data_IF_057547922419
#
_entry.id   IF_057547922419
#
_cell.length_a   1.000
_cell.length_b   1.000
_cell.length_c   1.000
_cell.angle_alpha   90.00
_cell.angle_beta   90.00
_cell.angle_gamma   90.00
#
_symmetry.space_group_name_H-M   'P 1'
#
loop_
_entity.id
_entity.type
_entity.pdbx_description
1 polymer ?
#
# COMPACT_ATOMS: atom_id res chain seq x y z
N UNK A 1 -20.96 0.08 16.59
CA UNK A 1 -20.97 1.05 15.61
C UNK A 1 -19.85 0.82 13.93
N UNK A 2 -19.73 -0.16 13.63
CA UNK A 2 -18.95 -0.76 12.68
C UNK A 2 -19.76 -1.06 11.12
N UNK A 3 -20.80 -0.61 11.21
CA UNK A 3 -21.66 -0.53 9.49
C UNK A 3 -20.94 -0.17 8.63
N UNK A 4 -20.81 -0.36 7.23
CA UNK A 4 -20.04 -0.17 6.40
C UNK A 4 -18.70 0.41 6.27
N UNK A 5 -17.77 -0.76 7.13
CA UNK A 5 -16.55 -0.98 6.01
C UNK A 5 -16.17 -1.96 5.30
N UNK A 6 -15.79 -2.07 4.54
CA UNK A 6 -15.04 -2.90 3.85
C UNK A 6 -13.90 -3.54 4.32
N UNK A 7 -13.11 -2.87 4.73
CA UNK A 7 -12.55 -4.07 5.24
C UNK A 7 -12.30 -3.37 7.03
N UNK A 8 -12.33 -4.38 8.10
CA UNK A 8 -12.49 -4.62 9.38
C UNK A 8 -11.74 -5.22 9.83
N UNK A 9 -10.22 -4.83 10.77
CA UNK A 9 -9.48 -5.51 11.06
C UNK A 9 -9.61 -5.40 13.24
N UNK A 10 -9.76 -6.45 13.49
CA UNK A 10 -10.42 -6.54 15.07
C UNK A 10 -9.32 -7.00 15.61
N UNK A 11 -8.33 -6.35 17.04
CA UNK A 11 -7.73 -6.71 17.77
C UNK A 11 -6.19 -7.67 17.13
N UNK A 12 -6.12 -7.18 16.28
CA UNK A 12 -4.97 -7.91 15.27
C UNK A 12 -3.60 -7.80 16.17
N UNK A 13 -2.62 -9.00 16.31
CA UNK A 13 -1.52 -9.08 16.80
C UNK A 13 -0.83 -10.17 15.76
N UNK A 14 0.49 -9.30 15.58
CA UNK A 14 1.44 -10.03 14.44
C UNK A 14 2.64 -10.33 14.79
N UNK A 15 3.48 -11.54 15.41
CA UNK A 15 4.43 -11.40 15.51
C UNK A 15 5.61 -12.02 14.57
N UNK A 16 6.78 -11.10 14.55
CA UNK A 16 7.63 -11.82 13.34
C UNK A 16 9.49 -12.56 14.66
N UNK A 17 9.38 -13.00 14.08
CA UNK A 17 10.54 -13.62 15.20
C UNK A 17 10.24 -14.15 16.49
N UNK A 18 11.12 -13.53 17.37
CA UNK A 18 10.84 -13.22 18.96
C UNK A 18 10.02 -12.43 19.13
N UNK A 19 9.52 -11.07 18.39
CA UNK A 19 9.24 -9.40 18.52
C UNK A 19 7.45 -9.57 18.28
N UNK A 20 6.62 -9.09 18.49
CA UNK A 20 6.13 -8.51 18.97
C UNK A 20 5.56 -7.07 18.19
N UNK A 21 5.20 -7.36 16.72
CA UNK A 21 5.13 -5.61 16.06
C UNK A 21 3.89 -5.23 15.71
N UNK A 22 2.80 -5.70 15.45
CA UNK A 22 1.47 -5.52 15.76
C UNK A 22 1.00 -6.04 17.04
N UNK A 23 0.10 -4.96 18.10
CA UNK A 23 -0.17 -5.08 19.31
C UNK A 23 -1.63 -5.27 19.75
N UNK A 24 -2.64 -5.85 19.04
CA UNK A 24 -4.13 -4.96 19.21
C UNK A 24 -4.63 -3.90 18.02
N UNK A 25 -3.90 -4.35 16.93
CA UNK A 25 -4.70 -3.29 16.00
C UNK A 25 -6.34 -3.36 15.90
N UNK A 26 -6.93 -2.43 16.11
CA UNK A 26 -8.29 -2.24 15.03
C UNK A 26 -8.02 -1.06 14.22
N UNK A 27 -9.19 -1.74 12.92
CA UNK A 27 -9.17 -0.64 12.13
C UNK A 27 -10.11 -1.03 11.17
N UNK A 28 -11.17 0.29 10.71
CA UNK A 28 -12.21 0.36 10.13
C UNK A 28 -11.73 1.33 9.04
N UNK A 29 -11.83 0.23 7.25
CA UNK A 29 -11.58 1.37 6.17
C UNK A 29 -13.09 0.85 5.44
N UNK A 30 -13.80 2.39 5.43
CA UNK A 30 -14.84 2.62 4.49
C UNK A 30 -14.98 2.34 3.13
N UNK A 31 -15.82 1.76 2.37
CA UNK A 31 -15.81 1.36 1.29
C UNK A 31 -16.20 2.53 0.46
N UNK A 32 -15.15 2.09 -0.37
CA UNK A 32 -14.73 3.86 -1.43
C UNK A 32 -14.34 4.77 -1.15
N UNK A 33 -13.68 4.64 0.19
CA UNK A 33 -12.63 5.79 0.73
C UNK A 33 -11.39 5.60 0.42
N UNK A 34 -10.83 7.00 0.66
CA UNK A 34 -9.06 6.76 0.75
C UNK A 34 -8.64 6.60 2.65
N UNK A 35 -8.12 5.91 3.04
CA UNK A 35 -7.82 5.43 4.49
C UNK A 35 -6.29 5.64 4.53
N UNK A 36 -5.88 6.82 5.22
CA UNK A 36 -4.53 6.81 5.56
C UNK A 36 -3.48 6.15 7.05
N UNK A 37 -2.78 5.44 6.88
CA UNK A 37 -1.97 4.97 7.80
C UNK A 37 -0.66 5.62 7.75
N UNK A 38 -0.72 6.53 9.04
CA UNK A 38 0.94 7.13 8.96
C UNK A 38 1.04 6.83 10.22
N UNK A 39 2.90 7.17 10.40
CA UNK A 39 3.22 6.82 11.74
C UNK A 39 5.14 6.57 11.56
N UNK A 40 5.69 6.96 12.24
CA UNK A 40 7.48 6.38 11.81
C UNK A 40 7.80 5.22 11.70
N UNK A 41 8.84 5.14 10.82
CA UNK A 41 9.68 4.41 10.78
C UNK A 41 9.54 2.99 11.47
N UNK A 42 9.33 1.94 11.49
CA UNK A 42 9.39 0.92 12.36
C UNK A 42 8.21 0.55 13.31
N UNK A 43 7.31 1.14 12.68
CA UNK A 43 6.19 1.53 13.55
C UNK A 43 4.61 0.55 13.48
N UNK A 44 5.10 -0.74 12.34
CA UNK A 44 4.32 -1.79 12.16
C UNK A 44 3.19 -1.51 10.63
N UNK A 45 3.56 -0.24 10.32
CA UNK A 45 2.92 0.09 8.87
C UNK A 45 2.81 -0.80 7.88
N UNK A 46 4.00 -1.35 7.29
CA UNK A 46 4.08 -2.13 6.27
C UNK A 46 3.94 -3.64 6.85
N UNK A 47 4.16 -4.10 8.13
CA UNK A 47 3.58 -5.50 8.60
C UNK A 47 2.20 -5.43 8.40
N UNK A 48 1.23 -4.42 8.71
CA UNK A 48 -0.11 -3.95 8.74
C UNK A 48 -0.84 -4.95 7.27
N UNK A 49 0.42 -4.15 6.06
CA UNK A 49 -0.28 -3.83 4.51
C UNK A 49 0.28 -5.39 4.37
N UNK A 50 1.33 -5.73 4.57
CA UNK A 50 1.66 -7.45 4.43
C UNK A 50 0.78 -8.30 4.87
N UNK A 51 0.43 -8.29 6.32
CA UNK A 51 -0.39 -9.29 7.22
C UNK A 51 -2.11 -8.82 6.01
N UNK A 52 -2.50 -7.63 6.14
CA UNK A 52 -3.84 -7.29 5.10
C UNK A 52 -3.68 -8.10 3.95
N UNK A 53 -2.79 -8.50 3.19
CA UNK A 53 -2.66 -9.04 1.80
C UNK A 53 -2.27 -10.38 2.33
N UNK A 54 -1.94 -11.10 3.62
CA UNK A 54 -1.78 -12.46 3.38
C UNK A 54 -0.50 -13.30 3.09
N UNK A 55 1.06 -11.88 3.23
CA UNK A 55 1.98 -12.63 2.90
C UNK A 55 2.50 -13.39 3.64
N UNK A 56 3.25 -14.02 3.31
CA UNK A 56 3.97 -15.61 3.72
C UNK A 56 4.90 -14.99 4.82
N UNK A 57 4.82 -15.57 5.81
CA UNK A 57 5.51 -14.41 7.48
C UNK A 57 4.97 -13.87 7.99
N UNK A 58 3.51 -13.18 7.80
CA UNK A 58 2.83 -12.21 8.19
C UNK A 58 1.62 -12.43 9.08
N UNK A 59 1.53 -13.91 9.43
CA UNK A 59 0.04 -14.67 9.75
C UNK A 59 -0.35 -13.84 11.05
N UNK A 60 -1.61 -13.44 11.07
CA UNK A 60 -2.07 -13.08 13.10
C UNK A 60 -1.82 -14.02 13.61
N UNK A 61 -0.97 -14.21 15.02
CA UNK A 61 -1.16 -14.44 16.18
C UNK A 61 -1.97 -14.51 17.07
N UNK A 62 -3.05 -13.05 16.75
CA UNK A 62 -4.20 -13.32 17.44
C UNK A 62 -5.25 -11.78 16.81
N UNK A 63 -6.50 -11.96 16.68
CA UNK A 63 -7.26 -10.94 16.40
C UNK A 63 -7.80 -11.45 14.95
N UNK A 64 -8.63 -11.17 14.12
CA UNK A 64 -9.09 -11.32 12.59
C UNK A 64 -9.24 -9.87 11.88
N UNK A 65 -9.43 -10.53 10.73
CA UNK A 65 -9.50 -9.78 9.82
C UNK A 65 -10.60 -10.18 8.91
N UNK A 66 -11.70 -9.43 8.24
CA UNK A 66 -12.79 -9.27 7.67
C UNK A 66 -13.01 -7.91 6.55
N UNK A 67 -13.16 -8.78 5.34
CA UNK A 67 -13.06 -8.22 3.92
C UNK A 67 -14.31 -8.51 3.38
N UNK A 68 -15.15 -7.56 3.16
CA UNK A 68 -16.51 -7.21 2.56
C UNK A 68 -17.61 -8.45 3.30
N UNK A 69 -17.83 -8.70 4.61
CA UNK A 69 -18.26 -9.38 5.62
C UNK A 69 -17.86 -10.41 5.81
N UNK A 70 -16.96 -11.43 4.89
CA UNK A 70 -16.21 -12.55 5.31
C UNK A 70 -14.73 -12.40 6.15
N UNK A 71 -14.79 -13.40 7.07
CA UNK A 71 -13.43 -13.37 7.40
C UNK A 71 -12.51 -13.91 7.00
N UNK A 72 -11.50 -13.30 6.27
CA UNK A 72 -10.21 -13.17 5.73
C UNK A 72 -9.00 -13.83 6.14
N UNK A 73 -8.97 -13.95 7.71
CA UNK A 73 -7.60 -13.80 8.60
C UNK A 73 -7.15 -14.88 8.21
N UNK A 74 -6.90 -16.29 7.91
CA UNK A 74 -6.19 -17.32 6.92
C UNK A 74 -6.18 -17.77 5.85
N UNK A 75 -6.77 -16.61 4.93
CA UNK A 75 -6.76 -17.09 3.78
C UNK A 75 -5.14 -16.10 3.04
N UNK A 76 -4.96 -17.00 2.15
CA UNK A 76 -3.77 -16.78 1.32
C UNK A 76 -3.81 -15.67 0.77
N UNK A 77 -2.85 -14.98 -0.05
CA UNK A 77 -2.51 -13.83 -1.26
C UNK A 77 -3.15 -14.39 -2.11
N UNK A 78 -3.13 -15.62 -2.85
CA UNK A 78 -4.27 -16.27 -3.88
C UNK A 78 -5.55 -16.00 -3.30
N UNK A 79 -5.99 -16.15 -2.24
CA UNK A 79 -7.49 -15.94 -2.13
C UNK A 79 -8.13 -14.74 -1.74
N UNK A 80 -7.07 -13.60 -0.92
CA UNK A 80 -7.63 -12.87 -1.00
C UNK A 80 -7.05 -11.56 -2.55
N UNK A 81 -6.73 -11.75 -3.07
CA UNK A 81 -6.43 -11.35 -4.49
C UNK A 81 -7.79 -11.54 -5.31
N UNK A 82 -8.08 -12.50 -5.19
CA UNK A 82 -9.60 -13.45 -6.44
C UNK A 82 -10.74 -12.88 -5.58
N UNK A 83 -10.66 -12.13 -4.12
CA UNK A 83 -11.60 -11.13 -3.40
C UNK A 83 -11.81 -9.70 -3.68
N UNK A 84 -10.62 -9.44 -4.63
CA UNK A 84 -10.45 -7.52 -4.88
C UNK A 84 -9.63 -7.35 -3.75
N UNK A 85 -8.60 -7.91 -3.19
CA UNK A 85 -7.44 -7.03 -2.41
C UNK A 85 -6.44 -7.11 -3.35
N UNK A 86 -5.88 -6.00 -3.58
CA UNK A 86 -4.38 -5.73 -4.36
C UNK A 86 -3.39 -5.43 -3.35
N UNK A 87 -1.98 -5.23 -3.09
CA UNK A 87 -1.05 -4.57 -2.82
C UNK A 87 -0.15 -4.34 -3.79
N UNK A 88 0.05 -3.20 -3.00
CA UNK A 88 1.45 -2.09 -4.32
C UNK A 88 2.36 -1.59 -3.19
N UNK A 89 3.98 -2.75 -3.81
CA UNK A 89 4.86 -2.85 -2.24
C UNK A 89 5.88 -1.78 -2.47
N UNK A 90 6.12 -1.38 -1.50
CA UNK A 90 7.13 -0.15 -1.26
C UNK A 90 8.56 -0.17 -2.48
N UNK A 91 8.69 -1.48 -2.65
CA UNK A 91 9.72 -2.00 -3.39
C UNK A 91 9.08 -2.38 -4.71
N UNK A 92 8.61 -1.20 -6.04
CA UNK A 92 8.33 -2.21 -7.32
C UNK A 92 8.93 -3.55 -7.84
N UNK A 93 8.56 -4.96 -8.01
CA UNK A 93 8.54 -5.99 -8.47
C UNK A 93 9.65 -5.55 -9.84
N UNK A 94 10.95 -6.50 -9.82
CA UNK A 94 11.59 -6.65 -11.23
C UNK A 94 11.33 -7.53 -11.65
N UNK A 95 10.79 -7.64 -13.04
CA UNK A 95 10.03 -9.08 -13.39
C UNK A 95 10.70 -8.98 -15.05
N UNK A 96 11.97 -9.78 -15.13
CA UNK A 96 12.60 -10.00 -16.02
C UNK A 96 11.91 -10.90 -17.52
N UNK A 97 12.40 -10.27 -18.56
CA UNK A 97 11.47 -10.49 -19.82
C UNK A 97 10.23 -10.60 -19.39
N UNK A 98 9.69 -9.74 -19.28
CA UNK A 98 7.88 -9.32 -19.10
C UNK A 98 8.08 -7.68 -19.21
N UNK A 99 7.22 -7.59 -20.50
CA UNK A 99 6.69 -6.51 -20.98
C UNK A 99 6.06 -5.78 -20.22
N UNK A 100 6.33 -4.16 -19.99
CA UNK A 100 4.95 -3.43 -19.14
C UNK A 100 3.23 -3.88 -20.14
N UNK A 101 3.44 -4.08 -20.74
CA UNK A 101 2.05 -4.51 -21.43
C UNK A 101 1.37 -6.14 -20.99
N UNK A 102 2.44 -6.83 -21.05
CA UNK A 102 2.39 -8.04 -20.18
C UNK A 102 1.76 -7.43 -18.84
N UNK A 103 2.92 -7.44 -18.20
CA UNK A 103 2.52 -7.00 -17.02
C UNK A 103 1.42 -5.94 -16.14
N UNK A 104 0.83 -5.22 -16.94
CA UNK A 104 -0.69 -4.47 -16.52
C UNK A 104 -1.91 -5.79 -17.22
N UNK A 105 -1.64 -6.63 -17.91
CA UNK A 105 -2.92 -7.62 -18.67
C UNK A 105 -2.85 -9.02 -17.16
N UNK A 106 -1.48 -8.96 -16.46
CA UNK A 106 -1.62 -10.55 -15.82
C UNK A 106 -2.92 -10.16 -14.35
N UNK A 107 -3.14 -8.64 -14.51
CA UNK A 107 -3.98 -8.21 -12.89
C UNK A 107 -5.70 -8.22 -13.89
N UNK A 108 -5.51 -8.00 -15.46
CA UNK A 108 -6.83 -7.70 -15.79
C UNK A 108 -8.01 -8.63 -16.27
N UNK A 109 -7.30 -9.70 -16.32
CA UNK A 109 -7.83 -11.44 -16.08
C UNK A 109 -8.59 -11.29 -17.73
N UNK A 110 -8.23 -10.80 -18.58
CA UNK A 110 -8.54 -10.22 -20.43
C UNK A 110 -7.47 -9.89 -20.57
N UNK A 111 -7.12 -10.24 -22.17
CA UNK A 111 -6.83 -9.28 -23.33
C UNK A 111 -7.36 -7.85 -23.25
N UNK A 112 -6.97 -6.42 -22.38
CA UNK A 112 -8.10 -5.28 -22.86
C UNK A 112 -7.17 -4.26 -23.11
N UNK A 113 -6.55 -4.21 -24.18
CA UNK A 113 -5.37 -3.00 -24.51
C UNK A 113 -5.69 -2.19 -23.90
N UNK A 114 -7.20 -1.56 -24.61
CA UNK A 114 -7.75 -0.14 -24.37
C UNK A 114 -7.72 0.27 -22.81
N UNK A 115 -7.76 -0.81 -22.12
CA UNK A 115 -7.44 -0.66 -20.70
C UNK A 115 -6.63 -0.34 -20.07
N UNK A 116 -5.63 -1.39 -20.52
CA UNK A 116 -4.01 -1.30 -20.08
C UNK A 116 -3.11 0.52 -21.01
N UNK A 117 -3.47 1.02 -22.10
CA UNK A 117 -3.09 2.01 -22.18
C UNK A 117 -3.94 3.27 -21.54
N UNK A 118 -5.34 3.01 -21.18
CA UNK A 118 -5.93 4.15 -19.98
C UNK A 118 -5.03 4.33 -19.01
N UNK A 119 -4.62 2.67 -18.30
CA UNK A 119 -4.31 2.67 -16.74
C UNK A 119 -2.74 3.58 -17.07
N UNK A 120 -1.60 3.49 -18.28
CA UNK A 120 -0.25 4.38 -18.41
C UNK A 120 -0.99 5.55 -18.73
N UNK A 121 -1.38 6.09 -19.24
CA UNK A 121 -1.90 7.38 -19.40
C UNK A 121 -2.49 8.14 -17.94
N UNK A 122 -2.89 7.45 -17.20
CA UNK A 122 -3.61 7.99 -15.81
C UNK A 122 -2.61 7.94 -14.74
N UNK A 123 -1.52 7.67 -15.17
CA UNK A 123 0.33 8.14 -14.17
C UNK A 123 0.96 8.79 -15.17
N UNK A 124 0.49 9.33 -16.35
CA UNK A 124 1.91 10.05 -17.45
C UNK A 124 2.89 9.28 -17.91
N UNK A 125 2.47 7.96 -18.36
CA UNK A 125 3.38 7.44 -19.17
C UNK A 125 2.59 7.44 -20.94
N UNK A 126 3.32 7.70 -21.57
CA UNK A 126 2.91 7.20 -22.74
C UNK A 126 2.73 6.12 -23.31
N UNK A 127 1.89 4.84 -23.58
CA UNK A 127 1.53 3.96 -23.96
C UNK A 127 2.15 3.80 -24.93
N UNK A 128 2.29 4.80 -26.35
CA UNK A 128 3.40 3.86 -27.30
C UNK A 128 5.04 3.76 -27.10
N UNK A 129 5.35 4.63 -26.08
CA UNK A 129 7.06 4.47 -25.25
C UNK A 129 6.98 3.41 -24.47
N UNK A 130 5.93 3.47 -23.26
CA UNK A 130 6.18 2.08 -22.62
C UNK A 130 5.85 0.75 -22.72
N UNK A 131 4.60 0.93 -23.79
CA UNK A 131 3.56 -0.93 -23.54
C UNK A 131 4.76 -2.28 -23.97
N UNK A 132 5.96 -1.71 -24.77
CA UNK A 132 7.12 -2.65 -25.23
C UNK A 132 8.45 -2.83 -24.92
N UNK A 133 8.64 -1.88 -23.37
CA UNK A 133 9.65 -1.57 -22.49
C UNK A 133 9.44 -3.03 -21.60
N UNK A 134 10.54 -3.65 -20.93
CA UNK A 134 10.73 -4.08 -19.86
C UNK A 134 10.39 -3.93 -18.61
N UNK A 135 9.72 -4.60 -17.41
CA UNK A 135 10.00 -4.33 -16.42
C UNK A 135 11.15 -4.74 -15.78
N UNK A 136 11.90 -3.81 -15.57
CA UNK A 136 13.47 -4.65 -15.53
C UNK A 136 14.41 -3.24 -15.21
N UNK A 137 15.58 -3.12 -14.96
CA UNK A 137 16.49 -2.29 -14.46
C UNK A 137 16.45 -0.93 -15.92
N UNK A 138 16.20 -1.37 -16.51
CA UNK A 138 15.52 -0.06 -17.73
C UNK A 138 14.87 1.30 -17.25
N UNK A 139 13.56 0.60 -16.77
CA UNK A 139 13.02 1.32 -16.26
C UNK A 139 13.52 2.17 -14.46
N UNK A 140 13.58 3.28 -14.64
CA UNK A 140 14.47 4.20 -13.24
C UNK A 140 12.77 3.78 -12.44
N UNK A 141 13.75 3.97 -11.60
CA UNK A 141 12.53 3.95 -10.12
C UNK A 141 11.41 4.15 -10.03
N UNK A 142 11.11 5.63 -10.57
CA UNK A 142 10.22 6.66 -10.12
C UNK A 142 9.11 5.62 -11.46
N UNK A 143 9.48 4.83 -12.62
CA UNK A 143 8.93 4.77 -13.97
C UNK A 143 8.30 3.65 -13.40
N UNK A 144 9.15 2.58 -12.42
CA UNK A 144 8.17 1.15 -11.86
C UNK A 144 7.29 1.40 -11.21
N UNK A 145 8.04 2.55 -10.28
CA UNK A 145 6.36 2.88 -9.22
C UNK A 145 5.07 3.42 -10.52
N UNK A 146 5.44 4.13 -11.03
CA UNK A 146 4.32 4.61 -11.98
C UNK A 146 3.45 3.44 -12.52
N UNK A 147 4.54 2.21 -13.13
CA UNK A 147 4.39 0.92 -13.65
C UNK A 147 3.14 -0.07 -12.88
N UNK A 148 3.41 0.60 -11.98
CA UNK A 148 2.75 -0.50 -10.76
C UNK A 148 1.19 0.01 -10.17
N UNK A 149 1.78 1.24 -10.24
CA UNK A 149 0.28 2.12 -9.94
C UNK A 149 -0.11 1.88 -11.03
N UNK A 150 0.32 2.34 -12.32
CA UNK A 150 -0.93 1.92 -13.67
C UNK A 150 -1.26 0.38 -13.05
N UNK A 151 -0.59 -0.30 -13.16
CA UNK A 151 -1.24 -2.34 -13.06
C UNK A 151 -2.26 -2.35 -11.68
N UNK A 152 -2.17 -1.71 -10.59
CA UNK A 152 -3.14 -1.36 -9.59
C UNK A 152 -4.77 -1.11 -10.31
N UNK A 153 -4.39 0.32 -10.64
CA UNK A 153 -5.47 0.55 -11.58
C UNK A 153 -6.36 0.12 -12.58
N UNK A 154 -5.44 -0.96 -13.41
CA UNK A 154 -5.51 -1.69 -14.05
C UNK A 154 -6.70 -2.39 -13.63
N UNK A 155 -6.24 -3.12 -12.53
CA UNK A 155 -7.21 -4.19 -11.93
C UNK A 155 -8.73 -4.17 -11.53
N UNK A 156 -8.69 -2.60 -10.97
CA UNK A 156 -9.90 -1.63 -10.27
C UNK A 156 -9.98 -3.22 -8.98
N UNK A 157 -9.34 -2.61 -8.16
CA UNK A 157 -9.76 -3.92 -6.84
C UNK A 157 -10.79 -3.13 -6.51
N UNK A 158 -11.89 -4.02 -5.59
CA UNK A 158 -12.01 -3.60 -4.28
C UNK A 158 -11.18 -3.11 -3.45
N UNK A 159 -10.43 -3.35 -2.98
CA UNK A 159 -9.45 -2.94 -2.06
C UNK A 159 -7.76 -2.87 -2.72
N UNK A 160 -7.55 -1.46 -2.86
CA UNK A 160 -6.13 -1.08 -3.18
C UNK A 160 -5.28 -1.18 -1.79
N UNK A 161 -4.44 -1.94 -1.22
CA UNK A 161 -3.04 -0.93 -0.30
C UNK A 161 -2.18 -0.87 -0.75
N UNK A 162 -1.58 0.12 -0.48
CA UNK A 162 -0.86 1.27 -1.61
C UNK A 162 0.65 1.50 -0.02
N UNK A 163 1.68 1.04 -0.36
CA UNK A 163 2.61 1.04 1.12
C UNK A 163 3.74 1.36 0.21
N UNK A 164 3.83 3.15 0.82
CA UNK A 164 4.67 4.04 0.34
C UNK A 164 4.49 3.98 -0.99
N UNK A 165 3.53 4.62 -1.50
CA UNK A 165 3.52 5.03 -3.28
C UNK A 165 4.53 5.88 -3.51
N UNK A 166 4.75 7.01 -2.57
CA UNK A 166 5.35 8.40 -2.85
C UNK A 166 6.98 8.41 -2.37
N UNK A 167 7.08 7.25 -2.13
CA UNK A 167 8.92 7.46 -1.88
C UNK A 167 10.09 7.09 -3.07
N UNK A 168 10.83 7.89 -3.09
CA UNK A 168 11.31 8.20 -4.16
C UNK A 168 11.17 8.72 -5.24
N UNK A 169 10.02 9.30 -5.55
CA UNK A 169 9.15 10.41 -6.42
C UNK A 169 9.52 11.50 -6.19
N UNK A 170 9.82 12.64 -7.66
CA UNK A 170 9.96 14.22 -7.44
C UNK A 170 8.31 14.80 -7.16
N UNK A 171 8.41 15.64 -6.75
CA UNK A 171 6.97 16.43 -6.30
C UNK A 171 5.97 16.50 -7.50
N UNK A 172 6.36 16.77 -8.88
CA UNK A 172 5.30 16.16 -9.81
C UNK A 172 4.72 15.26 -9.84
N UNK A 173 5.32 13.97 -9.77
CA UNK A 173 5.12 12.67 -10.06
C UNK A 173 4.03 12.22 -8.45
N UNK A 174 4.77 13.06 -7.40
CA UNK A 174 3.86 12.77 -6.34
C UNK A 174 2.23 13.17 -6.25
N UNK A 175 2.07 14.49 -6.89
CA UNK A 175 0.68 15.35 -7.23
C UNK A 175 -0.31 14.43 -8.29
N UNK A 176 0.64 13.40 -9.17
CA UNK A 176 0.34 12.74 -10.04
C UNK A 176 -0.42 11.58 -9.66
N UNK A 177 0.37 10.92 -9.01
CA UNK A 177 -0.03 9.52 -8.12
C UNK A 177 -1.15 10.09 -6.74
N UNK A 178 -1.56 11.42 -6.49
CA UNK A 178 -2.64 11.66 -5.32
C UNK A 178 -3.56 11.46 -6.56
N UNK A 179 -3.77 12.09 -7.70
CA UNK A 179 -4.68 12.07 -8.49
C UNK A 179 -5.01 10.79 -8.76
N UNK A 180 -4.54 10.56 -9.21
CA UNK A 180 -4.60 8.65 -9.48
C UNK A 180 -5.85 7.93 -8.34
N UNK A 181 -4.65 8.15 -7.21
CA UNK A 181 -4.98 7.89 -5.73
C UNK A 181 -6.80 8.23 -5.45
N UNK A 182 -6.85 9.48 -5.85
CA UNK A 182 -8.52 10.00 -5.55
C UNK A 182 -9.15 9.86 -6.64
N UNK A 183 -9.24 9.23 -7.86
CA UNK A 183 -9.47 8.72 -8.76
C UNK A 183 -9.97 7.26 -8.97
N UNK A 184 -9.38 6.93 -8.07
CA UNK A 184 -9.23 5.25 -8.31
C UNK A 184 -10.58 5.06 -7.03
N UNK A 185 -10.53 6.07 -6.30
CA UNK A 185 -11.88 6.19 -5.02
C UNK A 185 -12.89 6.41 -5.76
N UNK A 186 -13.05 7.21 -6.50
CA UNK A 186 -14.25 8.21 -7.14
C UNK A 186 -15.00 6.95 -7.99
N UNK A 187 -13.96 5.91 -8.50
CA UNK A 187 -14.40 4.97 -9.56
C UNK A 187 -15.20 3.56 -8.42
N UNK A 188 -14.64 3.76 -7.44
CA UNK A 188 -15.37 2.76 -6.35
C UNK A 188 -14.25 2.00 -5.88
N UNK A 189 -12.87 2.19 -6.10
CA UNK A 189 -12.00 1.27 -5.63
C UNK A 189 -11.62 1.69 -3.86
N UNK A 190 -11.46 0.90 -2.89
CA UNK A 190 -11.24 1.31 -1.66
C UNK A 190 -9.66 1.56 -1.62
N UNK A 191 -9.15 2.81 -0.99
CA UNK A 191 -7.69 2.60 -0.65
C UNK A 191 -7.45 2.98 0.80
N UNK A 192 -6.45 1.92 0.78
CA UNK A 192 -5.41 1.86 2.15
C UNK A 192 -4.32 2.29 2.14
N UNK A 193 -3.89 4.12 2.42
CA UNK A 193 -2.66 4.50 2.07
C UNK A 193 -1.83 4.41 2.63
N UNK A 194 -0.49 4.14 2.98
CA UNK A 194 0.36 4.21 3.81
C UNK A 194 1.61 4.97 3.33
N UNK A 195 1.73 6.21 4.11
CA UNK A 195 2.63 7.29 4.02
C UNK A 195 2.75 7.90 5.13
N UNK A 196 4.33 8.64 4.87
CA UNK A 196 4.59 9.52 6.00
C UNK A 196 4.81 10.54 5.58
N UNK A 197 4.04 11.26 4.57
CA UNK A 197 4.33 12.47 3.80
C UNK A 197 2.52 13.10 4.14
N UNK A 198 3.11 14.16 4.74
CA UNK A 198 1.38 14.84 5.33
C UNK A 198 0.73 15.72 3.99
N UNK A 199 1.25 15.52 3.08
CA UNK A 199 0.63 16.16 1.58
C UNK A 199 -0.36 14.78 0.54
N UNK A 200 0.33 13.83 1.10
CA UNK A 200 -0.16 12.58 0.43
C UNK A 200 -1.51 12.14 1.54
N UNK A 201 -1.25 12.28 2.77
CA UNK A 201 -2.02 11.93 3.97
C UNK A 201 -3.44 13.30 3.97
N UNK A 202 -2.90 14.23 3.54
CA UNK A 202 -3.99 15.06 3.50
C UNK A 202 -5.43 15.10 2.12
N UNK A 203 -5.10 13.86 1.42
CA UNK A 203 -5.75 13.70 0.83
C UNK A 203 -6.93 12.59 0.58
N UNK A 204 -6.26 11.91 2.34
CA UNK A 204 -7.42 10.79 2.23
C UNK A 204 -8.60 11.41 2.95
N UNK A 205 -9.96 10.64 3.08
CA UNK A 205 -11.43 10.74 3.62
C UNK A 205 -10.93 10.60 5.21
N UNK A 206 -9.96 10.06 5.79
CA UNK A 206 -9.59 9.16 7.00
C UNK A 206 -8.38 9.49 7.04
N UNK A 207 -7.82 9.09 8.62
CA UNK A 207 -6.64 9.03 8.41
C UNK A 207 -6.22 8.21 10.38
N UNK A 208 -5.32 7.38 10.27
CA UNK A 208 -5.36 6.66 11.31
C UNK A 208 -3.10 6.66 11.96
N UNK A 209 -3.14 6.99 12.89
CA UNK A 209 -1.42 6.96 13.36
C UNK A 209 -1.27 5.64 14.09
N UNK A 210 -0.40 5.07 13.49
CA UNK A 210 0.43 3.63 13.89
C UNK A 210 1.60 4.21 15.12
N UNK A 211 1.82 3.90 15.99
CA UNK A 211 2.90 3.89 16.90
C UNK A 211 2.93 2.90 17.93
N UNK A 212 4.34 2.02 17.51
CA UNK A 212 4.42 0.88 18.56
C UNK A 212 3.84 -0.44 18.34
N UNK A 213 3.42 -0.48 16.99
CA UNK A 213 2.45 -1.30 16.49
C UNK A 213 0.82 -1.26 17.01
N UNK A 214 0.58 -0.22 17.41
CA UNK A 214 -0.85 0.24 18.00
C UNK A 214 -1.64 1.55 17.09
N UNK A 215 -2.52 1.69 17.02
CA UNK A 215 -3.45 2.69 16.39
C UNK A 215 -3.54 3.25 17.56
N UNK A 216 -3.21 4.52 17.70
CA UNK A 216 -2.88 5.75 18.88
C UNK A 216 -4.08 6.40 18.35
N UNK A 217 -4.45 7.08 17.53
CA UNK A 217 -5.53 7.57 16.85
C UNK A 217 -6.11 7.79 15.51
N UNK A 218 -7.17 7.83 15.12
CA UNK A 218 -7.92 7.80 13.80
C UNK A 218 -8.96 9.27 14.09
N UNK A 219 -9.36 9.35 12.21
CA UNK A 219 -9.83 10.50 12.02
C UNK A 219 -9.69 11.29 11.18
N UNK A 220 -9.49 12.73 11.29
CA UNK A 220 -10.03 13.76 10.18
C UNK A 220 -8.02 13.88 9.97
N UNK A 221 -8.17 13.67 8.73
CA UNK A 221 -6.33 13.70 8.44
C UNK A 221 -5.75 14.92 9.28
N UNK A 222 -6.04 16.06 9.25
CA UNK A 222 -5.22 17.57 9.74
C UNK A 222 -5.09 17.30 11.01
N UNK A 223 -6.24 16.75 11.32
CA UNK A 223 -5.93 16.23 13.09
C UNK A 223 -4.81 15.30 13.27
N UNK A 224 -5.15 14.35 12.52
CA UNK A 224 -4.04 13.06 13.11
C UNK A 224 -2.57 13.49 12.95
N UNK A 225 -2.00 13.98 11.43
CA UNK A 225 -0.96 14.55 11.32
C UNK A 225 -0.36 15.42 12.31
N UNK A 226 -1.50 16.82 13.09
CA UNK A 226 -1.10 17.27 14.21
C UNK A 226 -0.61 16.48 15.08
N UNK A 227 -1.88 15.82 15.34
CA UNK A 227 -1.34 14.45 16.59
C UNK A 227 0.27 14.17 16.10
N UNK A 228 0.74 13.79 15.23
CA UNK A 228 1.90 13.00 15.00
C UNK A 228 2.91 13.81 15.21
N UNK A 229 2.94 14.75 14.61
CA UNK A 229 4.01 16.10 14.53
C UNK A 229 4.12 16.61 16.01
N UNK A 230 2.98 16.28 17.16
CA UNK A 230 3.03 16.56 18.65
C UNK A 230 3.71 16.02 19.69
N UNK A 231 3.32 14.65 18.86
CA UNK A 231 3.80 13.55 20.08
C UNK A 231 4.38 12.33 19.52
N UNK A 232 4.98 12.24 18.32
CA UNK A 232 5.73 11.12 18.00
C UNK A 232 7.12 10.87 17.80
N UNK A 233 7.55 10.74 18.96
CA UNK A 233 9.20 10.51 19.16
C UNK A 233 10.01 9.19 18.56
N UNK A 234 10.53 9.17 17.62
CA UNK A 234 11.72 7.96 17.49
C UNK A 234 11.26 6.35 18.50
N UNK A 235 10.72 6.03 18.07
CA UNK A 235 9.74 4.78 18.83
C UNK A 235 11.22 4.02 19.37
N UNK A 236 11.44 3.93 20.70
CA UNK A 236 12.50 3.34 21.41
C UNK A 236 12.64 2.07 20.94
N UNK A 237 13.52 1.51 20.01
CA UNK A 237 13.47 -0.06 19.54
C UNK A 237 14.30 -0.10 18.07
N UNK A 238 13.83 0.74 17.21
CA UNK A 238 14.52 0.90 15.78
C UNK A 238 15.58 1.04 16.30
N UNK A 239 16.68 0.13 16.24
CA UNK A 239 18.23 0.13 16.37
C UNK A 239 17.95 0.53 14.68
N UNK A 240 19.17 1.40 14.47
CA UNK A 240 19.77 1.83 13.18
C UNK A 240 20.49 0.94 12.57
N UNK A 241 20.17 -0.14 11.89
CA UNK A 241 21.14 -1.05 11.23
C UNK A 241 21.79 -0.11 10.29
N UNK A 242 22.54 0.39 11.22
CA UNK A 242 23.57 0.74 10.15
C UNK A 242 24.29 -0.10 9.00
N UNK A 243 23.73 -0.22 7.69
CA UNK A 243 24.47 -0.68 6.84
C UNK A 243 25.71 -0.53 6.33
N UNK A 244 26.72 -1.26 7.47
CA UNK A 244 27.89 -0.97 7.10
C UNK A 244 28.31 -1.70 5.27
N UNK A 245 28.28 -0.66 4.41
CA UNK A 245 29.18 -1.17 3.39
C UNK A 245 30.31 -2.13 3.58
N UNK A 246 30.06 -3.25 3.32
CA UNK A 246 31.24 -4.13 3.52
C UNK A 246 31.55 -4.17 2.10
N UNK A 247 32.26 -3.33 1.41
CA UNK A 247 32.40 -3.87 -0.08
C UNK A 247 33.81 -2.75 -0.53
N UNK A 248 34.80 -3.29 0.21
CA UNK A 248 36.21 -2.74 0.36
C UNK A 248 37.51 -4.42 0.40
N UNK A 249 37.40 -5.38 -0.23
CA UNK A 249 38.71 -6.29 -0.35
C UNK A 249 38.42 -7.50 -0.67
N UNK A 250 38.30 -7.82 -2.46
CA UNK A 250 39.21 -8.75 -2.73
C UNK A 250 39.40 -8.16 -4.24
#
# INVERSE_FOLDING_TARGET
MLEGCLLKVVDLHVRREDREILRGVDLCVKRGSVHAVLGLNGSGKSTLAYTLMGSLGYAPSQGGIWFDGEDITRLSVTERGKRGVTLAWQEPARVEGLTVARYLMLGIGRQDMERVRAALRAVDLDPDTYLQRFVDESLSGGERKKVELAAVYAMAPKLAILDEPDSGIDTQSLQDSARLIRRMADEGTTVLLISHRDEVVALADTASLVCEGQIKSTGEPSKVCDHYARHCQPCRGAATVEKETEYERL
#
